data_IF_116069661955
#
_entry.id   IF_116069661955
#
_cell.length_a   1.000
_cell.length_b   1.000
_cell.length_c   1.000
_cell.angle_alpha   90.00
_cell.angle_beta   90.00
_cell.angle_gamma   90.00
#
_symmetry.space_group_name_H-M   'P 1'
#
loop_
_entity.id
_entity.type
_entity.pdbx_description
1 polymer ?
#
# COMPACT_ATOMS: atom_id res chain seq x y z
N UNK A 1 1.16 7.53 26.35
CA UNK A 1 1.51 8.25 26.96
C UNK A 1 1.99 7.93 28.22
N UNK A 2 2.98 8.60 29.06
CA UNK A 2 3.43 8.17 30.58
C UNK A 2 3.17 9.49 31.52
N UNK A 3 3.01 8.74 32.23
CA UNK A 3 2.11 9.64 33.33
C UNK A 3 3.24 10.98 33.61
N UNK A 4 4.41 10.69 33.68
CA UNK A 4 5.58 11.72 34.23
C UNK A 4 5.07 12.65 33.01
N UNK A 5 4.95 12.59 31.46
CA UNK A 5 4.61 13.41 30.91
C UNK A 5 3.84 14.04 30.28
N UNK A 6 2.46 13.71 31.45
CA UNK A 6 1.24 13.96 31.01
C UNK A 6 1.03 15.07 32.38
N UNK A 7 1.69 14.64 33.30
CA UNK A 7 1.79 15.92 34.47
C UNK A 7 2.81 17.14 34.05
N UNK A 8 3.63 16.66 33.00
CA UNK A 8 4.58 18.26 32.62
C UNK A 8 3.87 19.15 31.50
N UNK A 9 2.98 18.34 30.66
CA UNK A 9 2.20 18.24 29.61
C UNK A 9 0.91 19.75 30.55
N UNK A 10 0.26 19.14 31.43
CA UNK A 10 -0.81 19.67 32.32
C UNK A 10 -0.46 21.10 32.55
N UNK A 11 0.99 20.76 33.82
CA UNK A 11 1.50 22.13 33.78
C UNK A 11 1.93 23.02 32.73
N UNK A 12 2.28 22.67 31.28
CA UNK A 12 2.32 23.64 30.43
C UNK A 12 1.31 24.15 30.35
N UNK A 13 -0.17 23.39 30.20
CA UNK A 13 -0.67 24.03 29.59
C UNK A 13 -1.95 24.81 30.10
N UNK A 14 -1.30 24.79 31.63
CA UNK A 14 -2.22 25.42 32.79
C UNK A 14 -2.12 27.14 32.30
N UNK A 15 -1.10 27.66 31.95
CA UNK A 15 -0.36 28.84 31.36
C UNK A 15 -1.96 29.39 30.18
N UNK A 16 -2.43 28.50 29.44
CA UNK A 16 -3.77 29.07 28.86
C UNK A 16 -4.84 29.10 29.26
N UNK A 17 -5.80 30.22 29.22
CA UNK A 17 -7.05 30.56 29.48
C UNK A 17 -8.04 30.58 29.36
N UNK A 18 -8.26 30.31 27.84
CA UNK A 18 -9.27 29.63 27.10
C UNK A 18 -8.86 29.56 25.94
N UNK A 19 -9.83 28.11 25.70
CA UNK A 19 -9.85 27.30 24.23
C UNK A 19 -11.06 28.24 23.17
N UNK A 20 -10.42 28.44 22.63
CA UNK A 20 -10.59 28.98 21.09
C UNK A 20 -11.77 28.46 20.64
N UNK A 21 -11.33 27.36 20.17
CA UNK A 21 -11.63 26.05 19.26
C UNK A 21 -11.74 24.83 19.55
N UNK A 22 -12.54 23.81 19.85
CA UNK A 22 -12.35 21.97 19.62
C UNK A 22 -13.10 21.53 18.34
N UNK A 23 -12.61 20.74 18.34
CA UNK A 23 -12.82 20.05 17.11
C UNK A 23 -12.35 18.44 16.77
N UNK A 24 -12.83 17.23 16.31
CA UNK A 24 -12.50 15.98 16.13
C UNK A 24 -11.77 16.10 14.49
N UNK A 25 -10.35 15.60 14.36
CA UNK A 25 -9.57 15.66 13.53
C UNK A 25 -9.31 14.30 12.74
N UNK A 26 -9.46 13.32 13.71
CA UNK A 26 -9.06 12.01 13.29
C UNK A 26 -10.33 11.28 14.33
N UNK A 27 -10.14 9.87 13.58
CA UNK A 27 -11.56 8.66 14.21
C UNK A 27 -11.37 9.02 16.15
N UNK A 28 -10.13 9.07 16.39
CA UNK A 28 -9.61 9.55 17.49
C UNK A 28 -8.90 10.27 18.05
N UNK A 29 -9.16 11.37 17.38
CA UNK A 29 -8.05 12.54 18.08
C UNK A 29 -8.54 13.94 17.78
N UNK A 30 -8.51 14.22 18.88
CA UNK A 30 -9.43 15.84 18.83
C UNK A 30 -8.03 17.18 18.63
N UNK A 31 -8.37 17.81 18.01
CA UNK A 31 -7.70 19.30 18.00
C UNK A 31 -8.01 20.39 19.12
N UNK A 32 -7.42 20.52 19.80
CA UNK A 32 -7.75 21.73 21.11
C UNK A 32 -6.85 23.02 20.45
N UNK A 33 -7.40 24.60 20.53
CA UNK A 33 -7.05 25.78 19.40
C UNK A 33 -7.41 26.38 21.27
N UNK A 34 -6.20 26.77 21.80
CA UNK A 34 -5.83 27.77 22.68
C UNK A 34 -5.74 28.81 22.34
N UNK A 35 -5.70 30.00 23.26
CA UNK A 35 -5.34 31.49 23.16
C UNK A 35 -3.86 31.66 23.93
N UNK A 36 -2.93 32.49 23.53
CA UNK A 36 -3.14 32.98 22.00
C UNK A 36 -2.97 32.10 21.64
N UNK A 37 -3.51 31.70 19.78
CA UNK A 37 -3.52 30.52 19.21
C UNK A 37 -2.57 30.06 19.09
N UNK A 38 -2.59 29.06 19.85
CA UNK A 38 -1.71 27.73 19.94
C UNK A 38 -2.81 26.36 20.00
N UNK A 39 -1.85 25.29 18.85
CA UNK A 39 -2.85 24.31 18.37
C UNK A 39 -2.35 23.00 19.21
N UNK A 40 -2.77 22.63 19.90
CA UNK A 40 -2.83 20.82 20.03
C UNK A 40 -3.32 19.43 19.45
N UNK A 41 -3.21 18.65 18.89
CA UNK A 41 -4.02 17.06 18.52
C UNK A 41 -3.36 16.64 20.15
N UNK A 42 -4.70 15.98 20.64
CA UNK A 42 -5.31 14.83 21.32
C UNK A 42 -5.29 13.64 20.70
N UNK A 43 -4.22 12.76 20.59
CA UNK A 43 -5.22 11.47 19.86
C UNK A 43 -5.13 10.42 21.15
N UNK A 44 -6.08 10.02 21.31
CA UNK A 44 -6.42 8.84 21.57
C UNK A 44 -6.90 7.43 21.37
N UNK A 45 -6.26 7.06 20.30
CA UNK A 45 -5.86 5.70 20.30
C UNK A 45 -5.27 4.69 20.92
N UNK A 46 -6.33 3.92 21.32
CA UNK A 46 -5.97 2.65 22.38
C UNK A 46 -4.56 2.15 22.40
N UNK A 47 -3.82 2.20 21.34
CA UNK A 47 -2.37 1.70 21.26
C UNK A 47 -1.59 3.05 20.99
N UNK A 48 -1.59 3.34 20.38
CA UNK A 48 -0.37 4.75 20.46
C UNK A 48 -0.98 5.90 20.98
N UNK A 49 -1.73 6.04 21.70
CA UNK A 49 -2.46 7.50 22.42
C UNK A 49 -1.33 8.63 22.85
N UNK A 50 -1.18 9.94 21.99
CA UNK A 50 -0.37 11.10 22.41
C UNK A 50 -0.80 12.15 22.13
N UNK A 51 0.02 13.24 22.65
CA UNK A 51 -0.37 14.54 21.97
C UNK A 51 1.11 15.35 21.29
N UNK A 52 0.51 15.82 20.34
CA UNK A 52 1.70 16.79 19.29
C UNK A 52 0.71 17.78 18.49
N UNK A 53 2.35 18.46 18.24
CA UNK A 53 1.92 19.56 17.24
C UNK A 53 1.67 19.16 15.92
N UNK A 54 0.85 19.22 14.81
CA UNK A 54 1.01 18.80 13.47
C UNK A 54 1.37 19.88 12.57
N UNK A 55 2.66 20.10 11.81
CA UNK A 55 2.76 20.90 10.98
C UNK A 55 2.31 21.53 9.76
N UNK A 56 0.69 20.44 9.37
CA UNK A 56 0.41 20.47 8.72
C UNK A 56 -1.01 20.50 8.12
N UNK A 57 -1.76 21.32 7.28
CA UNK A 57 -3.18 21.21 8.05
C UNK A 57 -3.74 19.66 7.19
N UNK A 58 -4.15 19.05 8.89
CA UNK A 58 -5.32 18.06 8.85
C UNK A 58 -5.97 18.58 7.65
N UNK A 59 -6.01 17.31 6.43
CA UNK A 59 -7.56 17.54 5.96
C UNK A 59 -8.67 16.96 6.88
N UNK A 60 -9.49 17.36 7.23
CA UNK A 60 -10.45 17.24 8.43
C UNK A 60 -12.07 16.99 7.88
N UNK A 61 -12.10 15.48 8.18
CA UNK A 61 -12.88 14.78 7.90
C UNK A 61 -13.92 15.60 9.16
N UNK A 62 -15.23 16.47 7.95
CA UNK A 62 -16.28 17.24 8.80
C UNK A 62 -16.89 16.57 9.61
N UNK A 63 -16.48 16.30 11.12
CA UNK A 63 -17.10 15.00 12.05
C UNK A 63 -18.75 15.91 12.58
N UNK A 64 -19.94 15.09 12.45
CA UNK A 64 -21.41 15.67 12.81
C UNK A 64 -22.07 15.33 13.87
N UNK A 65 -20.80 14.11 14.22
CA UNK A 65 -21.93 13.27 15.18
C UNK A 65 -22.51 13.78 16.58
N UNK A 66 -23.26 13.48 17.04
CA UNK A 66 -23.82 13.98 18.84
C UNK A 66 -22.52 14.56 19.37
N UNK A 67 -21.58 13.51 19.76
CA UNK A 67 -19.87 14.07 20.35
C UNK A 67 -19.56 15.84 19.70
N UNK A 68 -19.43 15.54 18.49
CA UNK A 68 -18.96 16.46 17.80
C UNK A 68 -19.67 17.85 18.19
N UNK A 69 -20.94 17.80 18.00
CA UNK A 69 -21.87 18.98 18.06
C UNK A 69 -22.10 19.40 19.66
N UNK A 70 -21.97 18.33 20.97
CA UNK A 70 -21.86 18.48 22.28
C UNK A 70 -20.51 19.26 22.43
N UNK A 71 -19.55 18.64 22.00
CA UNK A 71 -18.38 19.26 22.33
C UNK A 71 -17.93 20.52 22.01
N UNK A 72 -18.26 21.17 20.94
CA UNK A 72 -18.75 22.40 20.43
C UNK A 72 -19.34 23.56 20.91
N UNK A 73 -20.37 22.95 21.31
CA UNK A 73 -21.76 23.65 22.05
C UNK A 73 -21.32 24.07 23.53
N UNK A 74 -20.07 22.94 24.26
CA UNK A 74 -19.59 23.53 25.40
C UNK A 74 -18.36 23.87 26.09
N UNK A 75 -17.69 23.61 25.06
CA UNK A 75 -16.19 24.28 24.88
C UNK A 75 -15.76 25.22 24.32
N UNK A 76 -16.33 25.71 22.89
CA UNK A 76 -16.04 26.71 21.93
C UNK A 76 -16.08 28.12 22.74
N UNK A 77 -14.77 28.38 22.48
CA UNK A 77 -14.43 30.07 23.32
C UNK A 77 -14.50 29.68 24.67
N UNK A 78 -14.94 28.48 25.37
CA UNK A 78 -14.57 28.51 27.30
C UNK A 78 -13.49 28.99 28.11
N UNK A 79 -13.79 29.65 28.74
CA UNK A 79 -12.61 29.84 29.81
C UNK A 79 -12.04 28.47 30.30
N UNK A 80 -10.90 28.55 30.45
CA UNK A 80 -10.10 27.11 31.24
C UNK A 80 -10.24 27.51 32.59
N UNK A 81 -10.75 26.95 33.53
CA UNK A 81 -10.67 27.26 35.11
C UNK A 81 -9.42 26.50 36.00
N UNK A 82 -9.73 25.35 34.84
CA UNK A 82 -8.22 24.43 36.07
C UNK A 82 -7.96 23.02 34.64
N UNK A 83 -6.69 22.79 34.74
CA UNK A 83 -5.96 21.74 34.29
C UNK A 83 -5.16 20.72 35.09
N UNK A 84 -5.87 19.80 35.18
CA UNK A 84 -4.89 18.55 36.28
C UNK A 84 -4.93 17.46 35.58
N UNK A 85 -3.76 16.49 36.16
CA UNK A 85 -3.63 14.95 35.74
C UNK A 85 -4.14 14.17 37.03
N UNK A 86 -5.01 13.33 36.59
CA UNK A 86 -5.27 12.68 38.10
C UNK A 86 -4.46 12.06 39.19
N UNK A 87 -4.04 11.80 40.52
CA UNK A 87 -3.28 11.68 41.17
C UNK A 87 -2.89 10.07 40.36
N UNK A 88 -1.56 9.64 40.41
CA UNK A 88 -1.40 8.34 39.99
C UNK A 88 -2.24 7.56 38.77
N UNK A 89 -2.98 8.69 37.76
CA UNK A 89 -3.88 8.08 36.93
C UNK A 89 -3.64 8.65 35.10
N UNK A 90 -3.45 8.32 34.16
CA UNK A 90 -3.14 8.90 32.87
C UNK A 90 -4.51 9.38 32.21
N UNK A 91 -4.84 10.26 33.12
CA UNK A 91 -6.26 11.16 32.82
C UNK A 91 -5.76 12.66 33.15
N UNK A 92 -6.05 13.40 31.71
CA UNK A 92 -6.19 14.66 31.60
C UNK A 92 -7.38 15.36 31.37
N UNK A 93 -7.94 16.14 32.93
CA UNK A 93 -9.26 16.69 33.01
C UNK A 93 -9.11 17.92 33.09
N UNK A 94 -9.83 18.70 32.13
CA UNK A 94 -10.15 20.33 31.78
C UNK A 94 -11.64 20.56 32.26
N UNK A 95 -11.03 21.38 32.98
CA UNK A 95 -12.66 22.35 33.45
C UNK A 95 -12.36 23.38 32.88
N UNK A 96 -13.59 23.89 32.42
CA UNK A 96 -13.94 24.90 31.49
C UNK A 96 -15.05 25.28 32.00
N UNK A 97 -15.87 26.97 31.89
CA UNK A 97 -16.64 27.79 32.01
C UNK A 97 -17.01 28.56 30.78
N UNK A 98 -18.40 28.14 30.04
CA UNK A 98 -18.18 29.22 29.04
C UNK A 98 -19.59 30.33 29.50
N UNK A 99 -19.55 31.77 28.97
CA UNK A 99 -20.22 32.49 29.63
C UNK A 99 -21.49 32.36 28.60
N UNK A 100 -22.73 32.39 28.76
CA UNK A 100 -23.76 31.99 27.62
C UNK A 100 -24.62 33.58 28.11
N UNK A 101 -25.45 34.34 27.02
CA UNK A 101 -25.73 35.48 27.49
C UNK A 101 -27.01 35.15 28.91
N UNK A 102 -27.13 34.34 29.02
CA UNK A 102 -28.10 34.33 30.59
C UNK A 102 -27.93 33.17 31.33
N UNK A 103 -26.95 32.31 31.57
CA UNK A 103 -26.18 31.47 32.12
C UNK A 103 -24.72 31.10 32.23
N UNK A 104 -24.20 30.94 33.13
CA UNK A 104 -22.37 30.08 33.30
C UNK A 104 -22.59 28.93 33.01
N UNK A 105 -21.83 28.03 31.84
CA UNK A 105 -22.10 27.18 31.58
C UNK A 105 -20.88 26.29 31.72
N UNK A 106 -20.75 25.23 32.63
CA UNK A 106 -19.70 24.62 33.66
C UNK A 106 -19.70 23.13 32.66
N UNK A 107 -18.46 22.88 32.20
CA UNK A 107 -17.92 21.78 31.39
C UNK A 107 -16.59 20.96 32.36
N UNK A 108 -16.26 19.74 32.00
CA UNK A 108 -15.69 18.78 32.48
C UNK A 108 -15.16 17.71 30.88
N UNK A 109 -14.12 18.25 30.63
CA UNK A 109 -13.36 17.27 29.71
C UNK A 109 -12.47 16.76 30.14
N UNK A 110 -12.53 15.10 30.16
CA UNK A 110 -11.89 14.06 30.50
C UNK A 110 -10.97 13.27 29.18
N UNK A 111 -9.75 13.60 29.37
CA UNK A 111 -8.91 12.71 28.16
C UNK A 111 -7.68 11.38 28.97
N UNK A 112 -8.64 10.40 28.81
CA UNK A 112 -8.20 9.12 29.13
C UNK A 112 -6.98 8.51 28.41
N UNK A 113 -5.82 8.65 28.61
CA UNK A 113 -4.62 7.93 28.53
C UNK A 113 -4.53 6.20 28.35
N UNK A 114 -5.11 5.55 28.92
CA UNK A 114 -5.59 4.70 29.92
C UNK A 114 -5.25 3.32 28.85
N UNK A 115 -4.76 3.29 27.73
CA UNK A 115 -4.97 2.15 27.00
C UNK A 115 -6.22 1.49 26.89
N UNK A 116 -6.55 0.27 27.52
CA UNK A 116 -7.52 -0.46 27.11
C UNK A 116 -9.21 0.65 27.44
N UNK A 117 -8.76 1.18 28.29
CA UNK A 117 -9.80 2.14 28.49
C UNK A 117 -9.81 3.69 28.10
N UNK A 118 -8.94 3.87 27.03
CA UNK A 118 -8.96 5.39 26.07
C UNK A 118 -9.82 5.96 25.89
N UNK A 119 -10.24 7.47 26.27
CA UNK A 119 -11.61 7.55 25.71
C UNK A 119 -11.52 8.97 26.31
N UNK A 120 -12.82 9.63 25.38
CA UNK A 120 -12.65 11.46 25.65
C UNK A 120 -14.17 11.27 26.26
N UNK A 121 -14.34 12.13 27.25
CA UNK A 121 -15.29 12.01 28.06
C UNK A 121 -15.77 13.51 28.51
N UNK A 122 -17.42 14.21 28.16
CA UNK A 122 -17.36 15.14 28.34
C UNK A 122 -18.24 15.14 29.48
N UNK A 123 -18.63 16.08 30.49
CA UNK A 123 -19.29 15.89 31.95
C UNK A 123 -19.84 17.38 31.82
N UNK A 124 -21.37 17.62 32.92
CA UNK A 124 -21.37 18.70 33.65
C UNK A 124 -20.22 18.89 34.74
N UNK A 125 -21.12 20.17 35.62
CA UNK A 125 -20.68 20.35 36.73
C UNK A 125 -20.92 19.39 37.63
N UNK A 126 -21.80 18.44 37.73
CA UNK A 126 -22.14 17.09 38.40
C UNK A 126 -21.70 15.79 38.07
N UNK A 127 -20.34 15.79 37.40
CA UNK A 127 -19.87 14.71 36.73
C UNK A 127 -20.72 13.71 36.02
N UNK A 128 -21.83 14.66 35.43
CA UNK A 128 -23.13 13.99 34.47
C UNK A 128 -22.09 13.46 32.98
N UNK A 129 -22.45 12.36 32.75
CA UNK A 129 -21.60 11.86 31.36
C UNK A 129 -22.57 12.74 30.45
N UNK A 130 -22.21 13.69 29.74
CA UNK A 130 -23.31 15.20 28.51
C UNK A 130 -23.02 14.04 27.50
N UNK A 131 -21.47 13.78 26.67
CA UNK A 131 -21.37 12.64 25.86
C UNK A 131 -20.47 12.09 25.68
N UNK A 132 -19.88 11.06 25.18
CA UNK A 132 -17.92 10.47 24.87
C UNK A 132 -17.92 10.22 23.44
N UNK A 133 -16.53 9.92 23.43
CA UNK A 133 -16.16 9.40 21.96
C UNK A 133 -16.29 8.09 22.14
N UNK A 134 -16.49 6.80 23.00
CA UNK A 134 -16.79 5.79 23.33
C UNK A 134 -17.61 5.42 23.85
N UNK A 135 -18.84 4.95 23.66
CA UNK A 135 -19.73 4.42 24.91
C UNK A 135 -19.22 3.17 25.36
N UNK A 136 -19.73 2.57 26.36
CA UNK A 136 -19.86 1.12 26.86
C UNK A 136 -19.93 1.26 28.26
N UNK A 137 -20.41 -0.07 28.41
CA UNK A 137 -20.70 -0.39 30.16
C UNK A 137 -20.23 -1.86 29.92
N UNK A 138 -19.86 -2.15 31.45
CA UNK A 138 -19.37 -3.42 31.72
C UNK A 138 -19.57 -3.20 33.30
N UNK A 139 -19.22 -4.02 33.96
CA UNK A 139 -18.93 -3.75 35.66
C UNK A 139 -18.06 -3.09 36.74
N UNK A 140 -16.99 -2.31 35.50
CA UNK A 140 -16.58 -1.53 36.09
C UNK A 140 -17.02 0.07 36.42
N UNK A 141 -17.67 0.25 35.01
CA UNK A 141 -17.71 1.54 34.54
C UNK A 141 -18.99 1.75 33.10
N UNK A 142 -19.88 2.58 33.56
CA UNK A 142 -20.77 2.82 32.58
C UNK A 142 -20.42 4.40 31.80
N UNK A 143 -20.09 4.33 30.68
CA UNK A 143 -19.86 5.16 29.83
C UNK A 143 -20.94 5.36 28.94
N UNK A 144 -21.80 6.53 29.51
CA UNK A 144 -23.44 6.54 28.46
C UNK A 144 -23.82 8.04 29.29
N UNK A 145 -24.40 8.64 28.02
CA UNK A 145 -25.05 9.99 28.48
C UNK A 145 -25.94 9.73 29.34
N UNK A 146 -25.99 10.87 30.07
CA UNK A 146 -26.95 10.92 31.36
C UNK A 146 -26.56 10.08 32.81
N UNK A 147 -25.09 8.94 32.51
CA UNK A 147 -24.81 8.84 34.13
C UNK A 147 -24.13 9.71 34.26
N UNK A 148 -23.75 8.97 35.94
CA UNK A 148 -22.99 9.81 36.38
C UNK A 148 -21.30 9.46 36.37
N UNK A 149 -20.62 9.69 35.41
CA UNK A 149 -18.86 9.73 35.37
C UNK A 149 -18.33 9.02 36.75
N UNK A 150 -18.38 7.31 36.88
CA UNK A 150 -17.16 6.43 37.64
C UNK A 150 -15.73 6.89 37.23
N UNK A 151 -14.88 7.91 37.64
CA UNK A 151 -13.10 7.93 37.14
C UNK A 151 -12.76 6.29 37.73
N UNK A 152 -11.92 6.39 36.81
CA UNK A 152 -10.85 5.42 36.97
C UNK A 152 -10.12 5.69 38.63
N UNK A 153 -9.61 4.51 39.31
CA UNK A 153 -9.47 4.38 40.70
C UNK A 153 -7.74 4.06 40.16
N UNK A 154 -6.67 5.25 40.80
CA UNK A 154 -5.79 5.33 40.93
C UNK A 154 -4.64 3.95 40.85
N UNK A 155 -3.70 4.30 40.18
CA UNK A 155 -3.19 2.72 40.52
C UNK A 155 -1.45 2.93 40.36
N UNK A 156 -0.94 2.13 40.76
CA UNK A 156 1.08 2.60 41.14
C UNK A 156 1.45 2.36 39.83
N UNK A 157 1.80 3.37 38.86
CA UNK A 157 2.55 3.22 37.88
C UNK A 157 3.86 3.18 38.08
N UNK A 158 3.91 2.04 37.67
CA UNK A 158 5.92 2.02 37.06
C UNK A 158 5.97 2.16 35.95
N UNK A 159 6.78 3.17 36.12
CA UNK A 159 7.38 3.68 34.57
C UNK A 159 8.93 3.95 34.44
N UNK A 160 9.39 3.64 33.64
CA UNK A 160 11.37 4.33 33.44
C UNK A 160 10.89 5.91 33.35
N UNK A 161 12.13 6.49 33.78
CA UNK A 161 12.63 7.89 33.97
C UNK A 161 12.09 8.63 32.83
N UNK A 162 11.46 9.61 32.71
CA UNK A 162 11.09 10.82 31.63
C UNK A 162 11.56 11.94 31.54
N UNK A 163 12.38 12.25 30.42
CA UNK A 163 13.29 13.39 30.29
C UNK A 163 12.34 14.54 30.96
N UNK A 164 13.00 15.75 31.67
CA UNK A 164 12.08 17.10 31.98
C UNK A 164 12.13 17.59 30.32
N UNK A 165 10.96 18.11 29.69
CA UNK A 165 10.94 18.69 28.69
C UNK A 165 10.94 20.27 29.02
N UNK A 166 11.90 20.72 27.98
CA UNK A 166 12.28 22.00 28.25
C UNK A 166 12.17 22.97 27.21
N UNK A 167 11.47 22.39 26.03
CA UNK A 167 10.66 23.15 24.73
C UNK A 167 10.19 21.98 24.62
N UNK A 168 8.08 22.54 24.56
CA UNK A 168 7.20 21.92 24.53
C UNK A 168 6.93 21.81 22.74
N UNK A 169 7.20 23.26 22.37
CA UNK A 169 7.23 22.96 20.80
C UNK A 169 7.65 22.24 20.02
N UNK A 170 9.26 22.00 20.39
CA UNK A 170 10.09 21.44 19.77
C UNK A 170 9.60 19.67 20.07
N UNK A 171 9.06 19.49 21.32
CA UNK A 171 8.76 18.14 21.74
C UNK A 171 7.79 17.70 20.67
N UNK A 172 6.72 18.37 20.79
CA UNK A 172 5.04 18.22 20.25
C UNK A 172 5.37 18.11 18.66
N UNK A 173 6.42 18.66 18.08
CA UNK A 173 6.54 18.32 16.66
C UNK A 173 7.55 16.86 16.79
N UNK A 174 8.47 16.86 17.34
CA UNK A 174 9.13 15.22 17.49
C UNK A 174 8.48 14.39 17.77
N UNK A 175 7.37 14.48 18.98
CA UNK A 175 6.07 13.18 18.71
C UNK A 175 5.61 13.27 17.33
N UNK A 176 5.18 14.10 16.68
CA UNK A 176 4.24 14.32 15.50
C UNK A 176 5.10 13.53 14.53
N UNK A 177 6.09 14.09 14.20
CA UNK A 177 7.27 13.47 13.47
C UNK A 177 7.72 11.75 14.02
N UNK A 178 7.75 11.26 15.29
CA UNK A 178 7.65 9.78 15.63
C UNK A 178 6.62 8.99 15.11
N UNK A 179 5.34 9.74 15.33
CA UNK A 179 4.07 8.91 14.76
C UNK A 179 4.03 8.80 13.35
N UNK A 180 4.33 9.61 12.48
CA UNK A 180 4.47 9.76 11.45
C UNK A 180 5.11 8.95 10.78
N UNK A 181 6.38 8.62 11.67
CA UNK A 181 7.36 7.59 10.80
C UNK A 181 7.06 6.08 11.44
N UNK A 182 6.64 6.48 12.47
CA UNK A 182 5.96 4.68 12.53
C UNK A 182 5.12 4.61 11.68
N UNK A 183 3.84 5.09 11.17
CA UNK A 183 2.68 4.83 10.67
C UNK A 183 3.39 4.69 8.55
N UNK A 184 4.67 5.46 8.94
CA UNK A 184 5.45 5.14 7.26
C UNK A 184 6.02 3.45 7.03
N UNK A 185 7.01 3.27 8.39
CA UNK A 185 7.04 1.88 8.40
C UNK A 185 6.09 1.17 9.00
N UNK A 186 5.47 1.17 9.50
CA UNK A 186 4.01 -0.20 9.40
C UNK A 186 3.45 -0.24 7.90
N UNK A 187 3.13 0.86 7.40
CA UNK A 187 2.30 1.08 6.03
C UNK A 187 3.28 0.19 5.34
N UNK A 188 4.82 0.88 4.88
CA UNK A 188 5.75 -0.21 4.50
C UNK A 188 6.13 -1.74 4.59
N UNK A 189 6.02 -2.13 5.68
CA UNK A 189 6.02 -3.29 6.13
C UNK A 189 5.11 -4.01 5.30
N UNK A 190 3.92 -3.64 5.46
CA UNK A 190 2.93 -4.88 5.35
C UNK A 190 2.88 -4.40 3.64
N UNK A 191 2.93 -3.61 2.92
CA UNK A 191 2.55 -3.36 1.50
C UNK A 191 4.13 -4.33 1.35
N UNK A 192 5.58 -4.48 1.68
CA UNK A 192 6.56 -5.00 1.25
C UNK A 192 6.54 -6.83 1.25
N UNK A 193 5.99 -6.79 2.61
CA UNK A 193 5.58 -8.77 2.98
C UNK A 193 4.32 -9.19 2.01
N UNK A 194 3.48 -8.29 1.42
CA UNK A 194 2.26 -8.61 0.44
C UNK A 194 3.24 -8.99 -0.73
N UNK A 195 4.63 -8.21 -1.39
CA UNK A 195 5.53 -8.03 -2.73
C UNK A 195 6.05 -9.15 -2.41
N UNK A 196 6.67 -9.69 -1.08
CA UNK A 196 7.35 -10.75 -1.23
C UNK A 196 6.78 -11.94 -1.01
N UNK A 197 5.64 -11.95 -0.77
CA UNK A 197 4.90 -13.41 -1.34
C UNK A 197 4.62 -13.42 -2.44
N UNK A 198 4.73 -12.24 -3.52
CA UNK A 198 4.02 -12.41 -4.83
C UNK A 198 5.44 -12.92 -5.46
N UNK A 199 6.74 -12.14 -5.33
CA UNK A 199 7.75 -12.47 -5.70
C UNK A 199 8.41 -13.86 -5.93
N UNK A 200 8.13 -14.75 -4.20
CA UNK A 200 8.17 -15.89 -3.86
C UNK A 200 7.46 -16.76 -4.94
N UNK A 201 6.19 -16.64 -5.31
CA UNK A 201 5.40 -17.64 -5.64
C UNK A 201 5.80 -17.50 -7.29
N UNK A 202 6.39 -16.23 -7.76
CA UNK A 202 6.75 -16.39 -9.44
C UNK A 202 8.52 -16.64 -9.31
N UNK A 203 9.25 -16.80 -8.35
CA UNK A 203 10.27 -17.43 -8.64
C UNK A 203 10.46 -18.90 -8.45
N UNK A 204 9.05 -19.59 -7.34
CA UNK A 204 9.02 -20.94 -7.29
C UNK A 204 8.43 -21.52 -8.88
N UNK A 205 7.34 -20.88 -9.30
CA UNK A 205 7.12 -21.19 -10.83
C UNK A 205 8.15 -20.64 -11.52
N UNK A 206 8.65 -19.89 -11.90
CA UNK A 206 10.08 -20.18 -12.63
C UNK A 206 10.93 -21.30 -12.43
N UNK A 207 11.34 -21.48 -11.06
CA UNK A 207 12.27 -22.99 -10.82
C UNK A 207 11.50 -24.29 -10.97
N UNK A 208 10.33 -23.81 -11.37
CA UNK A 208 9.58 -24.94 -12.01
C UNK A 208 9.61 -25.33 -13.42
N UNK A 209 10.44 -24.47 -13.85
CA UNK A 209 10.34 -24.89 -15.29
C UNK A 209 11.56 -25.40 -15.93
N UNK A 210 11.14 -26.55 -16.52
CA UNK A 210 12.06 -27.92 -17.00
C UNK A 210 13.01 -27.25 -17.88
N UNK A 211 14.29 -27.38 -18.29
CA UNK A 211 15.16 -27.35 -19.36
C UNK A 211 14.59 -27.09 -20.72
N UNK A 212 14.64 -26.06 -21.79
CA UNK A 212 14.62 -26.71 -23.02
C UNK A 212 15.00 -27.83 -23.94
N UNK A 213 16.47 -28.07 -22.98
CA UNK A 213 17.71 -28.74 -24.01
C UNK A 213 16.29 -30.47 -23.04
N UNK A 214 16.54 -30.18 -21.80
CA UNK A 214 15.21 -31.62 -21.55
C UNK A 214 14.68 -31.91 -22.00
N UNK A 215 13.74 -30.97 -22.49
CA UNK A 215 12.36 -31.06 -23.08
C UNK A 215 12.55 -31.42 -24.61
N UNK A 216 13.90 -31.30 -25.08
CA UNK A 216 14.08 -31.19 -26.70
C UNK A 216 14.56 -32.97 -26.52
N UNK A 217 15.42 -33.51 -25.92
CA UNK A 217 15.80 -34.69 -25.21
C UNK A 217 14.50 -35.54 -25.35
N UNK A 218 14.02 -35.78 -24.54
CA UNK A 218 12.45 -36.30 -24.02
C UNK A 218 11.63 -36.26 -25.54
N UNK A 219 11.54 -35.17 -25.85
CA UNK A 219 10.67 -35.11 -27.20
C UNK A 219 11.51 -35.95 -28.51
N UNK A 220 12.61 -36.25 -28.23
CA UNK A 220 13.49 -36.65 -29.88
C UNK A 220 13.32 -38.37 -29.36
N UNK A 221 13.72 -38.56 -27.95
CA UNK A 221 13.38 -40.23 -26.80
C UNK A 221 11.78 -40.82 -27.73
N UNK A 222 11.25 -39.93 -26.90
CA UNK A 222 9.46 -40.82 -27.60
C UNK A 222 9.29 -40.58 -28.82
N UNK A 223 10.04 -39.71 -29.65
CA UNK A 223 9.87 -39.82 -31.78
C UNK A 223 10.84 -41.00 -31.90
N UNK A 224 11.80 -41.50 -31.56
CA UNK A 224 12.65 -42.70 -31.61
C UNK A 224 11.75 -44.16 -31.07
N UNK A 225 11.27 -44.09 -29.92
CA UNK A 225 10.64 -45.16 -29.17
C UNK A 225 9.32 -45.21 -30.40
N UNK A 226 8.48 -44.51 -30.74
CA UNK A 226 7.20 -44.38 -32.15
C UNK A 226 7.81 -44.83 -33.14
N UNK A 227 8.58 -44.52 -33.63
CA UNK A 227 9.19 -44.67 -35.06
C UNK A 227 9.57 -46.38 -34.82
N UNK A 228 10.75 -46.55 -34.10
CA UNK A 228 10.74 -47.88 -33.69
C UNK A 228 9.21 -49.03 -33.66
N UNK A 229 8.75 -48.85 -32.87
CA UNK A 229 7.40 -48.96 -32.97
C UNK A 229 6.39 -49.28 -34.04
N UNK A 230 6.29 -48.19 -35.00
CA UNK A 230 5.44 -48.53 -36.21
C UNK A 230 6.44 -48.84 -37.30
N UNK A 231 7.83 -48.93 -37.07
CA UNK A 231 8.70 -50.13 -38.54
C UNK A 231 8.43 -50.91 -37.97
N UNK A 232 8.20 -51.60 -36.82
CA UNK A 232 8.16 -53.45 -36.22
C UNK A 232 6.69 -53.64 -36.17
N UNK A 233 5.49 -53.00 -36.30
CA UNK A 233 4.56 -52.75 -36.46
C UNK A 233 3.76 -54.33 -36.94
N UNK A 234 4.53 -54.86 -37.61
CA UNK A 234 3.91 -56.01 -38.42
C UNK A 234 4.85 -57.57 -37.99
N UNK A 235 5.39 -57.55 -37.12
CA UNK A 235 5.77 -58.26 -35.76
C UNK A 235 5.36 -58.39 -34.54
N UNK A 236 4.49 -57.67 -34.42
CA UNK A 236 3.70 -57.02 -32.75
C UNK A 236 2.29 -57.25 -32.89
N UNK A 237 1.20 -58.13 -31.55
CA UNK A 237 0.27 -58.54 -31.64
C UNK A 237 -0.26 -56.84 -31.07
N UNK A 238 -1.77 -57.05 -30.78
CA UNK A 238 -2.47 -55.96 -30.10
C UNK A 238 -2.31 -56.49 -28.87
N UNK A 239 -1.92 -57.15 -28.27
CA UNK A 239 -2.15 -57.54 -26.59
C UNK A 239 -0.66 -57.81 -26.15
N UNK A 240 0.67 -57.31 -26.51
CA UNK A 240 1.65 -57.29 -26.31
C UNK A 240 1.86 -55.99 -25.53
N UNK A 241 2.78 -56.21 -24.42
CA UNK A 241 2.61 -55.30 -23.43
C UNK A 241 4.46 -54.68 -23.64
N UNK A 242 5.19 -55.93 -23.12
CA UNK A 242 6.71 -55.66 -22.97
C UNK A 242 7.22 -56.05 -24.45
N UNK A 243 8.04 -55.49 -25.45
CA UNK A 243 8.68 -55.38 -26.16
C UNK A 243 9.93 -55.43 -26.14
N UNK A 244 10.89 -56.24 -26.70
CA UNK A 244 12.35 -55.84 -26.94
C UNK A 244 12.42 -56.13 -28.69
N UNK A 245 12.83 -54.50 -28.96
CA UNK A 245 13.32 -54.37 -30.56
C UNK A 245 14.21 -53.88 -30.57
N UNK A 246 15.13 -54.33 -31.82
CA UNK A 246 16.29 -53.91 -31.98
C UNK A 246 16.29 -52.22 -33.05
N UNK A 247 16.84 -51.65 -32.28
CA UNK A 247 17.14 -50.24 -32.97
C UNK A 247 18.04 -49.98 -34.09
N UNK A 248 18.66 -48.80 -34.73
CA UNK A 248 19.05 -48.98 -36.22
C UNK A 248 20.21 -49.30 -35.79
N UNK A 249 21.30 -49.20 -34.66
CA UNK A 249 22.25 -49.00 -34.51
C UNK A 249 22.77 -50.12 -33.77
N UNK A 250 22.12 -51.10 -33.58
CA UNK A 250 21.97 -52.67 -32.98
C UNK A 250 21.77 -52.94 -31.70
N UNK A 251 20.95 -51.74 -30.49
CA UNK A 251 21.36 -51.48 -29.25
C UNK A 251 19.56 -52.18 -28.97
N UNK A 252 19.04 -53.47 -28.26
CA UNK A 252 17.77 -53.44 -27.96
C UNK A 252 17.21 -52.27 -27.17
N UNK A 253 16.06 -51.65 -27.42
CA UNK A 253 15.42 -51.28 -26.35
C UNK A 253 13.83 -51.99 -26.02
N UNK A 254 13.71 -52.00 -24.74
CA UNK A 254 13.11 -52.41 -24.45
C UNK A 254 11.54 -51.45 -23.88
N UNK A 255 10.59 -51.59 -24.26
CA UNK A 255 9.40 -50.50 -23.89
C UNK A 255 8.21 -51.55 -23.36
N UNK A 256 7.82 -50.85 -22.28
CA UNK A 256 6.46 -51.34 -21.65
C UNK A 256 5.35 -50.26 -21.55
N UNK A 257 4.49 -51.01 -22.56
CA UNK A 257 3.11 -50.68 -23.04
C UNK A 257 1.69 -50.90 -22.05
N UNK A 258 0.96 -49.43 -21.82
CA UNK A 258 -0.09 -49.74 -21.47
C UNK A 258 -1.24 -49.92 -22.59
N UNK A 259 -1.35 -49.68 -23.70
CA UNK A 259 -1.97 -49.80 -24.88
C UNK A 259 -1.50 -50.81 -25.65
N UNK A 260 -2.14 -50.99 -26.71
CA UNK A 260 -1.29 -51.72 -28.08
C UNK A 260 -0.22 -50.82 -28.30
N UNK A 261 0.14 -51.59 -29.64
CA UNK A 261 1.63 -50.94 -29.96
C UNK A 261 1.57 -49.60 -30.80
N UNK A 262 0.14 -50.34 -31.43
CA UNK A 262 -0.42 -48.66 -32.49
C UNK A 262 -0.62 -47.90 -31.74
N UNK A 263 -1.34 -48.11 -30.96
CA UNK A 263 -1.82 -46.55 -29.77
C UNK A 263 -0.69 -46.17 -28.93
N UNK A 264 -0.09 -46.97 -28.23
CA UNK A 264 0.85 -46.23 -27.28
C UNK A 264 2.27 -46.12 -28.09
N UNK A 265 1.91 -46.01 -29.41
CA UNK A 265 2.86 -45.33 -30.74
C UNK A 265 1.97 -44.02 -30.60
N UNK A 266 1.49 -43.82 -31.46
CA UNK A 266 0.34 -42.42 -31.25
C UNK A 266 0.38 -41.77 -30.27
N UNK A 267 -0.01 -41.95 -28.95
CA UNK A 267 -0.06 -41.49 -27.97
C UNK A 267 1.54 -40.84 -27.27
N UNK A 268 2.68 -41.85 -28.18
CA UNK A 268 4.14 -41.35 -28.04
C UNK A 268 4.35 -40.08 -28.76
N UNK A 269 3.86 -39.99 -30.14
CA UNK A 269 4.17 -39.11 -30.85
C UNK A 269 3.22 -37.96 -30.81
N UNK A 270 2.21 -38.03 -30.15
CA UNK A 270 1.02 -36.62 -29.58
C UNK A 270 1.75 -36.28 -28.60
N UNK A 271 2.46 -37.10 -27.34
CA UNK A 271 3.16 -36.64 -26.12
C UNK A 271 4.83 -36.18 -26.79
N UNK A 272 5.58 -36.78 -27.75
CA UNK A 272 6.55 -36.12 -28.52
C UNK A 272 6.37 -34.80 -28.94
N UNK A 273 5.34 -34.13 -29.92
CA UNK A 273 5.03 -32.61 -30.32
C UNK A 273 4.41 -31.73 -29.40
N UNK A 274 3.85 -32.40 -28.66
CA UNK A 274 3.61 -31.99 -27.10
C UNK A 274 4.75 -30.99 -26.88
N UNK A 275 5.93 -31.88 -25.55
CA UNK A 275 7.18 -31.60 -25.76
C UNK A 275 7.78 -30.81 -26.83
N UNK A 276 7.75 -30.44 -27.91
CA UNK A 276 8.76 -30.06 -28.56
C UNK A 276 8.01 -28.68 -28.46
N UNK A 277 6.77 -28.57 -28.84
CA UNK A 277 5.75 -26.93 -28.43
C UNK A 277 6.22 -26.55 -27.16
N UNK A 278 6.07 -27.14 -26.34
CA UNK A 278 6.60 -26.73 -24.56
C UNK A 278 8.11 -26.09 -25.26
N UNK A 279 8.53 -27.21 -25.75
CA UNK A 279 10.27 -26.51 -25.77
C UNK A 279 10.17 -25.55 -26.63
N UNK A 280 9.70 -25.05 -27.55
CA UNK A 280 9.91 -23.67 -28.33
C UNK A 280 9.17 -22.44 -27.67
N UNK A 281 8.28 -22.97 -26.79
CA UNK A 281 7.76 -21.25 -25.91
C UNK A 281 8.60 -21.54 -24.47
N UNK A 282 9.12 -22.06 -24.04
CA UNK A 282 9.44 -22.14 -22.83
C UNK A 282 10.71 -21.06 -21.96
N UNK A 283 11.39 -20.91 -23.06
CA UNK A 283 12.61 -19.32 -22.96
C UNK A 283 11.20 -18.29 -22.71
N UNK A 284 10.80 -18.48 -23.53
CA UNK A 284 9.63 -17.13 -23.72
C UNK A 284 9.34 -17.14 -22.74
N UNK A 285 8.21 -18.10 -21.58
CA UNK A 285 7.68 -18.05 -20.46
C UNK A 285 8.88 -17.80 -19.32
N UNK A 286 9.99 -18.23 -19.49
CA UNK A 286 10.80 -17.79 -18.51
C UNK A 286 11.53 -16.45 -18.74
N UNK A 287 11.21 -15.92 -19.82
CA UNK A 287 11.78 -14.44 -19.60
C UNK A 287 10.59 -13.58 -19.14
N UNK A 288 9.26 -13.94 -19.61
CA UNK A 288 8.07 -13.26 -19.14
C UNK A 288 7.86 -13.41 -17.53
N UNK A 289 8.75 -14.10 -16.92
CA UNK A 289 8.25 -14.58 -15.37
C UNK A 289 9.65 -13.82 -14.76
N UNK A 290 10.65 -13.70 -15.35
CA UNK A 290 11.82 -12.63 -15.09
C UNK A 290 11.48 -11.51 -15.15
N UNK A 291 10.75 -11.10 -15.70
CA UNK A 291 10.32 -9.54 -16.30
C UNK A 291 9.45 -8.98 -15.11
N UNK A 292 8.37 -9.90 -14.74
CA UNK A 292 7.94 -9.80 -13.91
C UNK A 292 8.26 -9.86 -12.53
N UNK A 293 9.07 -10.66 -12.11
CA UNK A 293 10.11 -10.72 -10.93
C UNK A 293 10.93 -9.38 -10.91
N UNK A 294 11.37 -8.77 -12.03
CA UNK A 294 11.78 -7.76 -11.72
C UNK A 294 11.34 -6.52 -11.46
N UNK A 295 10.48 -6.73 -12.37
CA UNK A 295 9.33 -5.29 -11.93
C UNK A 295 8.55 -5.11 -10.74
N UNK A 296 8.49 -5.91 -10.17
CA UNK A 296 8.25 -6.41 -8.53
C UNK A 296 9.05 -5.79 -7.62
N UNK A 297 10.01 -6.30 -7.94
CA UNK A 297 11.49 -5.94 -7.22
C UNK A 297 11.94 -4.30 -7.41
N UNK A 298 11.47 -3.61 -8.65
CA UNK A 298 11.62 -2.24 -8.53
C UNK A 298 10.22 -1.62 -7.97
N UNK A 299 9.35 -2.07 -7.60
CA UNK A 299 8.42 -1.39 -7.33
C UNK A 299 8.77 -1.79 -5.53
N UNK A 300 9.25 -2.97 -5.34
CA UNK A 300 9.42 -3.18 -3.30
C UNK A 300 10.56 -1.90 -3.10
N UNK A 301 11.51 -1.90 -4.09
CA UNK A 301 12.59 -0.48 -4.32
C UNK A 301 12.25 0.82 -3.80
N UNK A 302 11.50 1.08 -5.26
CA UNK A 302 10.45 2.25 -4.98
C UNK A 302 9.77 2.81 -3.56
N UNK A 303 8.76 1.87 -3.00
CA UNK A 303 7.96 2.08 -1.38
C UNK A 303 9.19 1.60 -0.70
N UNK A 304 10.25 1.40 -0.35
CA UNK A 304 11.37 0.88 0.51
C UNK A 304 12.13 2.75 0.52
N UNK A 305 12.14 3.41 -0.59
CA UNK A 305 12.36 4.68 -0.97
C UNK A 305 11.45 5.80 -0.39
N UNK A 306 10.28 5.51 -0.73
CA UNK A 306 9.26 6.17 -0.47
C UNK A 306 9.40 7.20 0.63
N UNK A 307 9.34 8.53 0.83
CA UNK A 307 9.38 9.74 2.07
C UNK A 307 8.47 9.49 3.07
N UNK A 308 7.19 9.22 2.59
CA UNK A 308 5.50 9.48 2.51
C UNK A 308 4.80 8.44 2.86
N UNK A 309 3.60 8.64 3.40
CA UNK A 309 2.43 7.46 2.88
C UNK A 309 1.98 7.63 2.06
N UNK A 310 1.99 9.22 1.71
CA UNK A 310 1.07 9.77 -0.01
C UNK A 310 1.73 8.62 -1.04
N UNK A 311 3.67 9.36 -0.99
CA UNK A 311 4.09 8.37 -1.86
C UNK A 311 4.01 6.94 -1.87
N UNK A 312 3.83 6.33 -1.21
CA UNK A 312 3.13 4.44 -0.71
C UNK A 312 2.20 4.00 -1.74
N UNK A 313 0.97 5.22 -1.13
CA UNK A 313 0.18 4.65 -1.46
C UNK A 313 -0.38 5.37 -2.90
N UNK A 314 0.21 6.35 -3.30
CA UNK A 314 0.55 6.64 -5.13
C UNK A 314 1.05 5.53 -5.82
N UNK A 315 1.54 4.58 -5.03
CA UNK A 315 2.57 3.66 -5.82
C UNK A 315 2.14 2.15 -5.60
N UNK A 316 0.77 1.96 -4.68
CA UNK A 316 -0.22 0.95 -4.40
C UNK A 316 -1.00 1.59 -3.97
N UNK A 317 -2.00 2.15 -5.05
CA UNK A 317 -3.14 2.67 -4.28
C UNK A 317 -4.33 1.61 -4.05
N UNK A 318 -5.14 1.86 -3.27
CA UNK A 318 -6.44 0.50 -3.03
C UNK A 318 -7.02 0.20 -3.73
N UNK A 319 -6.85 -0.66 -4.70
CA UNK A 319 -8.03 -1.41 -5.33
C UNK A 319 -9.69 -0.89 -5.54
N UNK A 320 -10.14 0.22 -5.94
CA UNK A 320 -11.30 0.48 -6.04
C UNK A 320 -12.18 -0.68 -6.79
N UNK A 321 -12.92 -1.21 -6.15
CA UNK A 321 -13.79 -2.29 -6.96
C UNK A 321 -14.43 -2.63 -8.16
N UNK A 322 -13.54 -1.46 -9.17
CA UNK A 322 -14.29 -1.63 -10.73
C UNK A 322 -13.79 -3.08 -11.17
N UNK A 323 -15.00 -3.70 -11.40
CA UNK A 323 -14.86 -4.81 -12.25
C UNK A 323 -14.11 -4.81 -13.84
N UNK A 324 -13.03 -4.52 -13.88
CA UNK A 324 -11.98 -4.81 -15.17
C UNK A 324 -11.85 -5.61 -15.39
N UNK A 325 -11.58 -6.39 -16.76
CA UNK A 325 -11.20 -7.29 -17.34
C UNK A 325 -9.89 -8.26 -16.45
N UNK A 326 -9.77 -9.10 -16.04
CA UNK A 326 -8.94 -9.51 -14.96
C UNK A 326 -7.76 -10.34 -15.96
N UNK A 327 -7.62 -10.37 -17.34
CA UNK A 327 -6.42 -11.03 -18.37
C UNK A 327 -5.40 -9.38 -18.90
N UNK A 328 -6.31 -7.97 -18.90
CA UNK A 328 -5.04 -7.03 -18.93
C UNK A 328 -4.71 -6.69 -18.25
N UNK A 329 -5.18 -6.72 -16.51
CA UNK A 329 -4.61 -6.28 -15.46
C UNK A 329 -2.92 -6.62 -15.21
N UNK A 330 -2.41 -7.85 -15.53
CA UNK A 330 -1.05 -8.30 -15.12
C UNK A 330 -0.13 -8.32 -16.02
N UNK A 331 -0.64 -7.04 -16.96
CA UNK A 331 0.74 -6.88 -18.04
C UNK A 331 1.01 -5.24 -18.13
N UNK A 332 0.07 -4.69 -17.47
CA UNK A 332 0.46 -3.08 -17.35
C UNK A 332 -0.41 -2.94 -15.42
N UNK A 333 0.61 -1.68 -15.18
CA UNK A 333 0.78 -1.60 -13.66
C UNK A 333 0.22 -0.44 -13.92
N UNK A 334 -1.09 0.21 -12.52
CA UNK A 334 -2.16 1.28 -12.71
C UNK A 334 -1.49 2.38 -11.63
N UNK A 335 -1.23 3.52 -11.53
CA UNK A 335 -0.92 4.31 -10.72
C UNK A 335 -2.07 5.27 -10.81
N UNK A 336 -2.01 5.74 -9.28
CA UNK A 336 -3.28 6.95 -9.64
C UNK A 336 -2.79 8.08 -8.53
N UNK A 337 -2.76 9.58 -9.40
CA UNK A 337 -2.89 11.09 -8.65
C UNK A 337 -4.06 11.45 -8.67
N UNK A 338 -4.81 11.73 -7.69
CA UNK A 338 -5.76 12.36 -7.46
C UNK A 338 -6.47 11.73 -8.66
N UNK A 339 -7.33 12.19 -9.79
CA UNK A 339 -8.35 11.73 -10.47
C UNK A 339 -7.47 11.41 -11.83
N UNK A 340 -6.21 11.38 -11.76
CA UNK A 340 -5.38 10.88 -12.93
C UNK A 340 -4.76 9.77 -13.06
N UNK A 341 -4.90 8.94 -13.76
CA UNK A 341 -4.58 7.47 -13.89
C UNK A 341 -3.16 7.45 -15.13
N UNK A 342 -1.95 6.89 -14.33
CA UNK A 342 -0.81 6.56 -14.81
C UNK A 342 -0.20 5.16 -14.84
N UNK A 343 -0.55 4.75 -16.21
CA UNK A 343 0.02 3.41 -16.53
C UNK A 343 0.91 2.87 -17.31
N UNK A 344 1.42 1.71 -16.61
CA UNK A 344 2.85 1.27 -16.92
C UNK A 344 3.37 -0.04 -17.60
N UNK A 345 3.57 0.11 -18.18
CA UNK A 345 4.00 -1.19 -19.10
C UNK A 345 4.96 -2.15 -18.28
N UNK A 346 4.90 -3.29 -18.14
CA UNK A 346 5.74 -4.43 -17.21
C UNK A 346 6.80 -5.03 -17.85
N UNK A 347 6.61 -5.22 -19.49
CA UNK A 347 7.45 -5.66 -20.36
C UNK A 347 7.13 -5.28 -21.90
N UNK A 348 7.54 -5.79 -22.94
CA UNK A 348 7.03 -5.62 -24.38
C UNK A 348 5.63 -5.74 -24.68
N UNK A 349 5.19 -6.77 -24.28
CA UNK A 349 3.62 -7.54 -24.50
C UNK A 349 3.05 -6.44 -23.90
N UNK A 350 3.32 -5.49 -22.50
CA UNK A 350 2.67 -4.49 -21.54
C UNK A 350 2.41 -3.31 -22.42
N UNK A 351 3.98 -3.16 -23.05
CA UNK A 351 4.10 -1.31 -23.84
C UNK A 351 3.18 -1.79 -24.72
N UNK A 352 3.35 -2.91 -25.61
CA UNK A 352 2.71 -2.54 -26.98
C UNK A 352 0.94 -2.75 -26.78
N UNK A 353 0.57 -3.14 -25.75
CA UNK A 353 -0.67 -3.19 -25.25
C UNK A 353 -1.08 -1.83 -25.09
N UNK A 354 -0.39 -1.09 -23.80
CA UNK A 354 -1.02 0.11 -23.89
C UNK A 354 -1.18 1.24 -24.84
N UNK A 355 0.06 1.12 -25.71
CA UNK A 355 0.08 2.00 -26.73
C UNK A 355 -1.40 1.68 -27.33
N UNK A 356 -1.80 0.81 -27.63
CA UNK A 356 -3.26 0.08 -28.44
C UNK A 356 -4.20 0.68 -27.47
N UNK A 357 -4.15 0.88 -26.46
CA UNK A 357 -5.13 1.35 -25.17
C UNK A 357 -5.52 2.56 -25.44
N UNK A 358 -4.27 3.14 -25.59
CA UNK A 358 -3.86 5.03 -25.58
C UNK A 358 -5.04 5.78 -25.99
N UNK A 359 -5.43 6.81 -25.82
CA UNK A 359 -6.14 7.73 -27.02
C UNK A 359 -5.71 8.97 -27.08
N UNK A 360 -5.85 9.65 -27.93
CA UNK A 360 -4.91 10.32 -28.88
C UNK A 360 -4.55 11.44 -28.02
N UNK A 361 -5.45 11.63 -26.44
CA UNK A 361 -4.96 13.25 -26.06
C UNK A 361 -4.17 12.67 -24.98
N UNK A 362 -3.87 11.38 -24.71
CA UNK A 362 -2.68 10.85 -23.23
C UNK A 362 -1.57 11.45 -23.63
N UNK A 363 -0.74 11.21 -22.86
CA UNK A 363 0.70 11.96 -22.55
C UNK A 363 1.02 10.35 -22.44
N UNK A 364 2.48 10.29 -23.50
CA UNK A 364 3.00 9.65 -23.29
C UNK A 364 4.72 9.28 -22.83
N UNK A 365 5.12 8.55 -22.33
CA UNK A 365 6.65 8.71 -22.06
C UNK A 365 7.55 7.68 -21.75
N UNK A 366 9.01 7.77 -22.28
CA UNK A 366 9.69 6.84 -22.09
C UNK A 366 11.07 7.61 -22.40
N UNK A 367 12.18 6.65 -21.84
CA UNK A 367 13.63 7.10 -21.77
C UNK A 367 14.09 7.40 -23.07
N UNK A 368 15.22 8.74 -23.13
CA UNK A 368 15.59 9.16 -24.16
C UNK A 368 16.71 8.40 -24.47
N UNK A 369 16.47 8.22 -26.11
CA UNK A 369 17.55 7.28 -26.42
C UNK A 369 17.80 5.71 -25.72
N UNK A 370 17.03 5.10 -25.29
CA UNK A 370 17.19 3.97 -23.88
C UNK A 370 16.32 3.00 -24.16
N UNK A 371 16.31 1.50 -24.29
CA UNK A 371 15.27 0.72 -24.37
C UNK A 371 14.47 1.22 -22.66
N UNK A 372 13.18 1.37 -22.66
CA UNK A 372 12.44 1.33 -20.98
C UNK A 372 11.11 1.03 -21.33
N UNK A 373 10.47 1.24 -20.26
CA UNK A 373 9.08 0.92 -19.52
C UNK A 373 8.29 2.43 -20.35
N UNK A 374 6.99 1.51 -21.20
CA UNK A 374 6.32 2.81 -21.87
C UNK A 374 5.75 3.04 -20.40
N UNK A 375 5.02 4.58 -20.53
CA UNK A 375 4.38 5.26 -19.32
C UNK A 375 2.97 6.12 -20.13
N UNK A 376 1.83 5.82 -19.71
CA UNK A 376 0.74 6.48 -20.26
C UNK A 376 0.17 7.49 -18.88
N UNK A 377 -0.11 9.05 -19.06
CA UNK A 377 -0.79 9.45 -18.52
C UNK A 377 -1.98 9.58 -18.62
N UNK A 378 -3.57 9.16 -18.45
CA UNK A 378 -4.88 9.47 -19.00
C UNK A 378 -5.03 10.87 -18.81
N UNK A 379 -5.14 12.00 -19.61
CA UNK A 379 -5.74 13.49 -18.85
C UNK A 379 -7.01 13.51 -18.72
N UNK A 380 -7.87 12.70 -19.84
CA UNK A 380 -9.62 13.26 -19.33
C UNK A 380 -9.84 14.64 -20.51
N UNK A 381 -9.13 15.10 -21.02
CA UNK A 381 -8.99 16.39 -21.35
C UNK A 381 -8.95 17.76 -20.40
N UNK A 382 -8.12 17.11 -19.26
CA UNK A 382 -7.57 17.99 -18.00
C UNK A 382 -6.30 18.27 -18.48
N UNK A 383 -5.57 19.74 -18.17
CA UNK A 383 -4.67 20.44 -18.28
C UNK A 383 -4.01 19.87 -17.20
N UNK A 384 -2.31 19.19 -17.62
CA UNK A 384 -1.77 18.79 -16.86
C UNK A 384 -0.68 19.62 -16.00
N UNK A 385 -0.56 19.46 -14.84
CA UNK A 385 0.29 20.26 -13.62
C UNK A 385 1.80 19.24 -14.38
N UNK A 386 2.95 20.71 -13.70
CA UNK A 386 4.29 19.84 -13.86
C UNK A 386 4.46 18.94 -12.77
N UNK A 387 4.01 18.87 -11.82
CA UNK A 387 4.25 17.96 -10.99
C UNK A 387 3.57 16.36 -10.94
N UNK A 388 2.63 16.90 -12.21
CA UNK A 388 2.45 15.34 -12.38
C UNK A 388 3.04 14.38 -13.66
N UNK A 389 3.50 15.83 -14.54
CA UNK A 389 4.32 15.12 -15.51
C UNK A 389 5.59 14.44 -14.81
N UNK A 390 6.32 15.07 -14.14
CA UNK A 390 7.67 14.70 -13.31
C UNK A 390 7.31 13.56 -12.74
N UNK A 391 5.89 12.90 -12.01
CA UNK A 391 6.03 11.96 -11.57
C UNK A 391 5.28 10.92 -12.14
N UNK A 392 5.34 11.00 -13.64
CA UNK A 392 4.78 10.10 -14.75
C UNK A 392 6.31 9.66 -15.36
N UNK A 393 7.39 10.70 -15.57
CA UNK A 393 8.54 10.11 -16.10
C UNK A 393 9.17 9.75 -14.79
N UNK A 394 9.23 10.03 -13.44
CA UNK A 394 9.89 9.56 -12.36
C UNK A 394 9.32 8.05 -12.09
N UNK A 395 8.36 7.89 -12.50
CA UNK A 395 7.85 6.06 -12.80
C UNK A 395 8.46 5.59 -13.93
N UNK A 396 8.63 6.50 -14.63
CA UNK A 396 9.68 5.59 -16.22
C UNK A 396 10.82 5.53 -16.10
N UNK A 397 11.07 6.21 -14.98
CA UNK A 397 12.74 5.46 -14.94
C UNK A 397 13.05 4.65 -14.37
N UNK A 398 11.85 4.71 -13.20
CA UNK A 398 12.10 3.75 -12.00
C UNK A 398 11.92 2.47 -11.80
N UNK A 399 10.75 2.15 -13.29
CA UNK A 399 10.57 1.15 -14.31
C UNK A 399 11.68 0.46 -14.65
N UNK A 400 12.46 1.37 -15.56
CA UNK A 400 13.12 1.18 -16.64
C UNK A 400 14.92 0.86 -15.81
N UNK A 401 15.44 1.68 -15.47
CA UNK A 401 16.99 1.48 -14.75
C UNK A 401 16.78 1.13 -13.29
N UNK A 402 17.92 0.39 -12.63
CA UNK A 402 18.49 0.31 -11.23
C UNK A 402 19.16 1.52 -10.99
N UNK A 403 20.13 1.81 -12.04
CA UNK A 403 21.50 2.68 -11.70
C UNK A 403 20.81 4.13 -11.24
N UNK A 404 22.12 4.45 -9.97
CA UNK A 404 21.92 5.69 -9.66
C UNK A 404 22.42 6.70 -10.65
N UNK A 405 21.85 7.57 -11.82
CA UNK A 405 21.86 8.24 -12.57
C UNK A 405 21.20 9.76 -12.74
N UNK A 406 21.34 10.80 -13.51
CA UNK A 406 20.81 11.56 -14.17
C UNK A 406 20.11 10.67 -15.33
N UNK A 407 18.74 11.20 -15.62
CA UNK A 407 17.58 10.47 -16.85
C UNK A 407 17.27 11.34 -17.18
N UNK A 408 17.16 11.53 -19.18
CA UNK A 408 16.28 12.56 -19.58
C UNK A 408 14.73 11.26 -19.91
N UNK A 409 13.99 11.88 -19.89
CA UNK A 409 12.51 11.53 -20.13
C UNK A 409 12.09 11.75 -21.11
N UNK A 410 11.46 11.19 -22.70
CA UNK A 410 10.90 12.39 -23.20
C UNK A 410 9.43 12.24 -23.10
N UNK A 411 8.86 12.72 -23.51
CA UNK A 411 7.51 12.88 -23.51
C UNK A 411 6.25 13.80 -24.26
N UNK A 412 5.29 13.40 -24.77
CA UNK A 412 4.78 13.71 -25.58
C UNK A 412 2.95 13.23 -25.97
N UNK A 413 2.09 14.07 -26.54
CA UNK A 413 0.74 13.46 -26.58
C UNK A 413 0.78 11.94 -27.88
N UNK A 414 -0.30 11.14 -27.32
CA UNK A 414 -0.17 9.85 -27.63
C UNK A 414 -0.09 9.96 -29.48
N UNK A 415 -0.96 10.91 -29.64
CA UNK A 415 -1.54 11.51 -31.39
C UNK A 415 -0.24 11.51 -31.93
N UNK A 416 1.22 11.69 -31.06
CA UNK A 416 2.26 11.92 -32.02
C UNK A 416 3.14 10.97 -32.19
N UNK A 417 3.11 9.12 -31.50
CA UNK A 417 3.66 8.60 -31.04
C UNK A 417 3.16 7.32 -32.39
N UNK A 418 3.80 7.00 -33.31
CA UNK A 418 3.64 5.91 -34.34
C UNK A 418 4.14 4.89 -34.27
N UNK A 419 3.88 3.54 -34.12
CA UNK A 419 3.96 2.26 -33.85
C UNK A 419 4.04 1.91 -34.32
N UNK A 420 5.97 1.16 -35.07
CA UNK A 420 6.31 0.54 -36.16
C UNK A 420 6.26 -1.23 -36.19
N UNK A 421 6.78 -1.59 -35.07
CA UNK A 421 6.47 -3.22 -34.46
C UNK A 421 6.49 -3.18 -33.53
N UNK A 422 5.41 -4.21 -32.68
CA UNK A 422 5.19 -4.43 -31.25
C UNK A 422 5.52 -3.05 -30.30
N UNK A 423 5.97 -2.95 -29.55
CA UNK A 423 6.53 -1.77 -28.22
C UNK A 423 7.31 -0.68 -29.58
N UNK A 424 8.32 -1.39 -30.68
CA UNK A 424 9.14 -0.21 -31.08
C UNK A 424 8.12 1.19 -31.69
N UNK A 425 8.31 2.38 -31.64
CA UNK A 425 7.25 3.55 -31.74
C UNK A 425 8.45 4.44 -32.28
N UNK A 426 8.26 5.28 -33.42
CA UNK A 426 8.60 6.73 -33.96
C UNK A 426 7.92 7.81 -33.10
N UNK A 427 8.24 8.64 -32.70
CA UNK A 427 7.58 10.14 -31.97
C UNK A 427 8.50 11.40 -32.16
N UNK A 428 7.03 12.31 -32.40
CA UNK A 428 7.96 13.57 -32.95
C UNK A 428 7.05 14.64 -31.68
N UNK A 429 7.56 16.22 -31.90
CA UNK A 429 7.11 17.12 -30.99
C UNK A 429 6.77 16.61 -29.78
N UNK A 430 7.82 15.91 -29.35
CA UNK A 430 8.02 16.01 -27.86
C UNK A 430 8.92 16.96 -27.09
N UNK A 431 9.00 16.96 -25.62
CA UNK A 431 9.74 17.77 -24.58
C UNK A 431 10.51 16.98 -23.82
N UNK A 432 11.30 17.37 -23.16
CA UNK A 432 12.12 16.18 -22.39
C UNK A 432 11.93 17.00 -20.79
N UNK A 433 12.38 15.91 -19.80
CA UNK A 433 12.51 16.37 -18.41
C UNK A 433 13.33 15.06 -18.06
N UNK A 434 14.68 16.25 -16.81
CA UNK A 434 15.60 15.52 -16.42
C UNK A 434 14.87 14.84 -14.91
N UNK A 435 15.19 13.54 -15.02
CA UNK A 435 14.98 13.12 -13.40
C UNK A 435 16.31 11.94 -12.87
N UNK A 436 16.68 12.72 -11.60
CA UNK A 436 17.36 11.97 -10.56
C UNK A 436 17.24 10.92 -9.72
N UNK A 437 17.78 9.92 -9.87
CA UNK A 437 17.54 8.97 -9.15
C UNK A 437 18.34 8.55 -8.26
#
# INVERSE_FOLDING_TARGET
MKYKILTQISEFLSKFKKITNIKRVEDCALCISFEPKYELVFDLNKTNSNIYKSSSNLQTKEYKAPFDVTLKKRLNSAKIDKIEVLPNNRILKIQTTLSGSYKLIKSILYLEFTGRFTNIILTDENGVILEALRHFENDLRAIKVGKKLIELEPFNIKENESPIITDFDKFFEGEFDKLKNKKLEELRAIKIANLDKKIALLNENLNSLESKDELELKSKDLALRANLLIANLYLLNDYDRDISLKGANGEMLNLSLQNSPKISANEMFKESKKLKQKAAGIELQRQNLTQKIEFLSKLKNAILLSRDTNEINTLLPKKSKSKANVKNIDLIENFYIGEFKISVGKNEKGNALLLKEAKKDDFWFHLKDIPSSHVLLKTNKQNLSEDLINFAAKLCVTFSTSERGSYVVDYTKKQNVKVVNGAFVNYVNYKSVGIKI
#
